data_IF_811156914458
#
_entry.id   IF_811156914458
#
_cell.length_a   1.000
_cell.length_b   1.000
_cell.length_c   1.000
_cell.angle_alpha   90.00
_cell.angle_beta   90.00
_cell.angle_gamma   90.00
#
_symmetry.space_group_name_H-M   'P 1'
#
loop_
_entity.id
_entity.type
_entity.pdbx_description
1 polymer ?
#
# COMPACT_ATOMS: atom_id res chain seq x y z
N UNK A 1 -6.25 15.02 -71.54
CA UNK A 1 -5.67 15.24 -70.40
C UNK A 1 -6.42 15.92 -69.06
N UNK A 2 -6.57 15.14 -68.01
CA UNK A 2 -7.00 15.88 -66.73
C UNK A 2 -6.26 15.55 -65.47
N UNK A 3 -4.95 16.24 -65.31
CA UNK A 3 -4.49 15.60 -64.45
C UNK A 3 -5.25 15.78 -63.11
N UNK A 4 -5.38 14.46 -62.33
CA UNK A 4 -5.93 14.33 -60.93
C UNK A 4 -5.43 14.57 -59.48
N UNK A 5 -5.33 15.79 -59.22
CA UNK A 5 -4.17 15.41 -57.82
C UNK A 5 -4.76 15.48 -56.96
N UNK A 6 -4.03 14.14 -56.26
CA UNK A 6 -4.33 13.32 -55.27
C UNK A 6 -3.73 14.25 -53.73
N UNK A 7 -4.74 15.01 -52.78
CA UNK A 7 -4.35 15.41 -51.96
C UNK A 7 -4.29 13.86 -50.93
N UNK A 8 -3.05 13.99 -50.19
CA UNK A 8 -2.34 13.40 -49.24
C UNK A 8 -2.63 13.92 -48.10
N UNK A 9 -4.16 13.76 -47.40
CA UNK A 9 -4.07 14.39 -46.41
C UNK A 9 -3.38 13.27 -44.98
N UNK A 10 -2.03 13.64 -44.76
CA UNK A 10 -1.43 13.19 -43.47
C UNK A 10 -2.30 13.51 -41.76
N UNK A 11 -2.65 12.58 -41.37
CA UNK A 11 -3.22 12.84 -40.31
C UNK A 11 -2.04 12.11 -39.11
N UNK A 12 -1.60 13.03 -39.13
CA UNK A 12 -0.49 13.12 -37.83
C UNK A 12 -1.62 13.38 -36.78
N UNK A 13 -1.63 11.65 -36.14
CA UNK A 13 -2.09 11.00 -34.63
C UNK A 13 -0.89 11.54 -33.81
N UNK A 14 -1.04 12.98 -33.13
CA UNK A 14 -0.57 13.18 -32.16
C UNK A 14 -0.41 11.88 -30.97
N UNK A 15 0.90 11.17 -30.90
CA UNK A 15 0.92 10.64 -29.76
C UNK A 15 0.93 11.66 -28.14
N UNK A 16 -0.22 11.29 -27.75
CA UNK A 16 -0.91 12.22 -26.08
C UNK A 16 0.13 11.66 -25.35
N UNK A 17 1.53 12.29 -24.75
CA UNK A 17 2.69 12.14 -24.03
C UNK A 17 1.59 11.38 -22.82
N UNK A 18 1.99 10.52 -21.84
CA UNK A 18 1.77 10.41 -20.80
C UNK A 18 2.09 11.17 -19.88
N UNK A 19 0.93 12.15 -19.22
CA UNK A 19 1.45 13.56 -18.30
C UNK A 19 1.73 13.26 -16.93
N UNK A 20 2.83 13.55 -16.47
CA UNK A 20 2.77 13.67 -15.24
C UNK A 20 2.95 14.47 -14.45
N UNK A 21 2.82 15.48 -13.16
CA UNK A 21 2.78 16.77 -12.71
C UNK A 21 4.14 16.64 -11.75
N UNK A 22 4.80 18.06 -11.98
CA UNK A 22 6.64 18.12 -11.38
C UNK A 22 5.95 17.41 -9.87
N UNK A 23 7.09 17.07 -9.44
CA UNK A 23 7.13 16.73 -7.77
C UNK A 23 7.04 18.35 -7.31
N UNK A 24 6.24 18.47 -5.84
CA UNK A 24 5.89 19.98 -5.68
C UNK A 24 7.55 20.15 -4.76
N UNK A 25 7.45 21.74 -4.59
CA UNK A 25 8.57 21.76 -4.30
C UNK A 25 9.40 21.24 -3.05
N UNK A 26 10.45 20.39 -2.88
CA UNK A 26 11.07 20.01 -1.18
C UNK A 26 10.60 18.46 -1.30
N UNK A 27 9.71 17.69 -2.26
CA UNK A 27 9.40 16.31 -2.25
C UNK A 27 10.48 15.61 -2.15
N UNK A 28 10.11 14.43 -1.14
CA UNK A 28 11.21 13.42 -1.18
C UNK A 28 11.68 12.93 -2.22
N UNK A 29 13.37 13.27 -2.17
CA UNK A 29 13.72 12.55 -3.45
C UNK A 29 14.98 11.39 -3.31
N UNK A 30 14.17 10.21 -3.37
CA UNK A 30 14.74 8.75 -3.16
C UNK A 30 15.73 8.03 -3.33
N UNK A 31 16.54 7.74 -2.33
CA UNK A 31 17.85 7.27 -2.35
C UNK A 31 17.81 5.82 -1.76
N UNK A 32 17.61 4.59 -3.02
CA UNK A 32 17.57 3.07 -2.66
C UNK A 32 18.51 2.74 -2.01
N UNK A 33 18.54 1.78 -0.78
CA UNK A 33 19.46 1.63 0.61
C UNK A 33 19.49 -0.20 0.73
N UNK A 34 18.96 -0.68 -0.31
CA UNK A 34 18.88 -2.37 -0.26
C UNK A 34 17.48 -2.86 -0.45
N UNK A 35 17.77 -4.53 0.39
CA UNK A 35 16.97 -5.25 0.83
C UNK A 35 16.40 -5.01 2.15
N UNK A 36 15.57 -5.06 2.66
CA UNK A 36 15.21 -5.56 4.29
C UNK A 36 15.79 -6.31 5.08
N UNK A 37 15.80 -7.02 3.70
CA UNK A 37 16.16 -8.60 4.59
C UNK A 37 16.10 -9.80 3.65
N UNK A 38 17.65 -10.25 3.62
CA UNK A 38 17.47 -12.04 2.37
C UNK A 38 16.27 -12.77 2.27
N UNK A 39 15.82 -13.19 1.36
CA UNK A 39 14.75 -14.12 1.64
C UNK A 39 15.32 -15.51 2.25
N UNK A 40 16.88 -15.93 1.44
CA UNK A 40 17.52 -17.13 1.84
C UNK A 40 17.24 -17.04 3.57
N UNK A 41 17.76 -15.94 4.10
CA UNK A 41 17.76 -15.74 5.65
C UNK A 41 16.59 -15.90 6.48
N UNK A 42 15.47 -15.76 6.18
CA UNK A 42 14.31 -16.17 6.55
C UNK A 42 13.57 -17.90 7.07
N UNK A 43 13.23 -17.78 8.07
CA UNK A 43 12.89 -19.06 8.28
C UNK A 43 11.35 -19.57 7.81
N UNK A 44 10.26 -18.19 8.00
CA UNK A 44 9.22 -18.37 7.58
C UNK A 44 9.18 -18.11 6.13
N UNK A 45 9.37 -18.84 4.90
CA UNK A 45 9.35 -18.13 3.88
C UNK A 45 8.68 -19.02 3.05
N UNK A 46 7.49 -19.44 2.86
CA UNK A 46 6.77 -20.37 2.17
C UNK A 46 6.70 -20.84 0.75
N UNK A 47 6.46 -19.25 -0.01
CA UNK A 47 6.40 -19.24 -1.45
C UNK A 47 7.48 -18.56 -2.06
N UNK A 48 8.92 -18.44 -1.06
CA UNK A 48 9.61 -17.57 -1.75
C UNK A 48 9.53 -15.85 -2.36
N UNK A 49 8.32 -15.34 -2.05
CA UNK A 49 7.25 -14.12 -2.16
C UNK A 49 7.38 -13.47 -0.92
N UNK A 50 8.22 -11.97 -0.83
CA UNK A 50 7.70 -11.09 0.31
C UNK A 50 7.30 -9.78 0.07
N UNK A 51 5.85 -9.32 0.02
CA UNK A 51 5.52 -8.27 -0.71
C UNK A 51 4.21 -7.37 0.76
N UNK A 52 3.68 -6.58 0.46
CA UNK A 52 3.16 -5.49 0.92
C UNK A 52 3.66 -5.17 2.75
N UNK A 53 4.98 -5.07 2.77
CA UNK A 53 5.72 -4.29 3.72
C UNK A 53 4.63 -3.43 4.97
N UNK A 54 4.16 -3.68 5.78
CA UNK A 54 3.47 -2.30 6.40
C UNK A 54 4.03 -2.11 8.05
N UNK A 55 4.12 -1.37 8.35
CA UNK A 55 5.62 -0.53 9.53
C UNK A 55 4.78 -0.18 10.11
N UNK A 56 4.86 -0.39 11.17
CA UNK A 56 4.08 -0.13 12.63
C UNK A 56 5.19 0.70 13.53
N UNK A 57 4.73 1.95 14.55
CA UNK A 57 5.58 2.25 15.85
C UNK A 57 5.54 1.57 16.67
N UNK A 58 5.69 0.08 17.12
CA UNK A 58 5.37 -0.41 18.46
C UNK A 58 5.75 0.40 19.78
N UNK A 59 6.76 1.02 19.62
CA UNK A 59 7.54 1.37 20.92
C UNK A 59 6.63 2.75 20.97
N UNK A 60 5.74 3.57 20.64
CA UNK A 60 4.96 4.54 20.65
C UNK A 60 3.42 3.80 21.48
N UNK A 61 3.52 2.73 21.57
CA UNK A 61 1.82 2.55 21.92
C UNK A 61 1.68 1.00 22.43
N UNK A 62 2.82 0.48 22.34
CA UNK A 62 3.24 -1.11 23.14
C UNK A 62 3.26 -0.75 24.39
N UNK A 63 2.96 -1.34 25.75
CA UNK A 63 4.01 -1.73 27.01
C UNK A 63 5.04 -2.36 26.72
N UNK A 64 5.25 -3.46 26.12
CA UNK A 64 6.76 -4.06 26.11
C UNK A 64 6.86 -4.71 24.60
N UNK A 65 7.04 -3.75 23.89
CA UNK A 65 7.18 -4.21 22.77
C UNK A 65 8.65 -4.78 22.33
N UNK A 66 8.61 -5.83 21.31
CA UNK A 66 9.87 -6.80 20.80
C UNK A 66 11.13 -5.78 20.52
N UNK A 67 10.60 -4.39 20.19
CA UNK A 67 11.78 -3.45 19.67
C UNK A 67 10.14 -2.29 19.16
N UNK A 68 11.89 -0.89 18.86
CA UNK A 68 10.46 0.30 18.76
C UNK A 68 9.96 0.28 17.23
N UNK A 69 10.33 -0.74 16.46
CA UNK A 69 9.32 -0.94 15.15
C UNK A 69 8.91 -2.62 14.51
N UNK A 70 7.88 -2.42 14.41
CA UNK A 70 7.37 -3.85 13.62
C UNK A 70 6.93 -3.02 12.27
N UNK A 71 7.56 -4.57 11.76
CA UNK A 71 7.26 -4.47 10.03
C UNK A 71 6.00 -5.83 9.85
N UNK A 72 4.99 -5.58 9.37
CA UNK A 72 4.06 -7.13 8.96
C UNK A 72 4.28 -6.82 7.77
N UNK A 73 4.29 -8.53 6.74
CA UNK A 73 4.65 -8.46 5.49
C UNK A 73 3.54 -10.11 5.20
N UNK A 74 3.55 -10.45 3.85
CA UNK A 74 2.78 -12.10 3.94
C UNK A 74 3.18 -12.09 2.25
N UNK A 75 3.54 -13.35 2.24
CA UNK A 75 3.44 -13.68 0.27
C UNK A 75 1.99 -13.79 0.15
N UNK A 76 1.71 -13.58 -0.95
CA UNK A 76 0.34 -13.34 -1.91
C UNK A 76 -0.23 -15.31 -2.15
N UNK A 77 0.30 -16.47 -2.53
CA UNK A 77 0.19 -17.23 -2.99
C UNK A 77 0.03 -18.36 -1.83
N UNK A 78 -0.48 -19.67 -1.66
CA UNK A 78 -0.92 -20.30 -0.79
C UNK A 78 0.40 -21.33 -0.28
N UNK A 79 1.08 -21.59 0.70
CA UNK A 79 -0.11 -21.60 2.10
C UNK A 79 -0.14 -20.14 2.86
N UNK A 80 0.04 -18.61 1.93
CA UNK A 80 0.01 -17.31 2.44
C UNK A 80 0.27 -17.17 4.06
N UNK A 81 0.40 -16.45 4.17
CA UNK A 81 0.54 -16.24 6.02
C UNK A 81 1.18 -14.48 6.06
N UNK A 82 0.42 -13.83 7.26
CA UNK A 82 0.95 -12.56 7.77
C UNK A 82 1.87 -13.12 9.25
N UNK A 83 3.55 -12.71 8.70
CA UNK A 83 4.57 -12.23 8.91
C UNK A 83 4.79 -11.08 9.76
N UNK A 84 5.71 -11.32 10.82
CA UNK A 84 6.28 -10.23 11.95
C UNK A 84 7.44 -10.13 11.20
N UNK A 85 8.71 -8.95 11.62
CA UNK A 85 9.92 -9.01 11.73
C UNK A 85 9.69 -7.52 12.63
N UNK A 86 10.84 -7.23 13.32
CA UNK A 86 11.20 -6.73 14.49
C UNK A 86 12.07 -5.89 14.48
N UNK A 87 12.49 -4.15 15.05
CA UNK A 87 13.84 -3.58 15.06
C UNK A 87 14.06 -2.25 16.00
N UNK A 88 14.96 -2.76 16.78
CA UNK A 88 15.07 -1.06 16.98
C UNK A 88 15.04 0.07 16.55
N UNK A 89 15.98 0.07 15.52
CA UNK A 89 15.87 1.20 14.25
C UNK A 89 14.85 0.96 13.19
N UNK A 90 14.40 2.08 12.43
CA UNK A 90 13.40 2.37 11.38
C UNK A 90 14.81 1.64 10.22
N UNK A 91 15.91 1.70 10.26
CA UNK A 91 16.75 1.18 9.02
C UNK A 91 17.28 -0.38 9.57
N UNK A 92 16.63 -1.15 10.80
CA UNK A 92 17.23 -2.17 10.96
C UNK A 92 18.49 -2.32 12.26
N UNK A 93 19.15 -3.43 12.18
CA UNK A 93 18.61 -4.59 11.60
C UNK A 93 17.87 -5.08 11.69
N UNK A 94 17.00 -6.07 10.74
CA UNK A 94 15.62 -6.55 11.46
C UNK A 94 15.97 -7.93 11.98
N UNK A 95 14.83 -8.43 12.78
CA UNK A 95 15.01 -9.89 13.58
C UNK A 95 13.43 -9.87 13.13
N UNK A 96 13.76 -11.76 12.64
CA UNK A 96 12.27 -12.01 12.20
C UNK A 96 11.76 -12.29 13.35
N UNK A 97 10.57 -12.29 13.62
CA UNK A 97 9.52 -13.02 14.93
C UNK A 97 9.72 -14.76 14.70
N UNK A 98 9.95 -15.46 15.96
CA UNK A 98 10.35 -16.30 15.58
C UNK A 98 9.11 -17.73 15.65
N UNK A 99 7.92 -17.20 15.78
CA UNK A 99 6.86 -17.89 15.68
C UNK A 99 5.86 -16.96 14.68
N UNK A 100 6.22 -17.13 13.32
CA UNK A 100 5.37 -16.47 12.37
C UNK A 100 5.19 -17.87 11.82
N UNK A 101 3.97 -18.06 10.96
CA UNK A 101 3.48 -16.70 11.42
C UNK A 101 2.37 -16.03 12.03
N UNK A 102 1.87 -14.88 12.50
CA UNK A 102 1.18 -14.39 13.31
C UNK A 102 0.16 -14.02 13.02
N UNK A 103 -0.72 -14.72 11.66
CA UNK A 103 -2.08 -14.57 11.10
C UNK A 103 -1.78 -15.95 10.18
N UNK A 104 -2.29 -16.84 10.31
CA UNK A 104 -2.82 -17.74 9.98
C UNK A 104 -3.22 -17.98 8.52
N UNK A 105 -3.34 -18.58 7.34
CA UNK A 105 -4.69 -19.20 6.71
C UNK A 105 -5.61 -19.83 6.94
N UNK A 106 -5.55 -20.34 7.74
CA UNK A 106 -6.70 -21.26 8.99
C UNK A 106 -6.57 -20.32 10.46
N UNK A 107 -7.75 -19.93 10.57
CA UNK A 107 -7.61 -19.89 11.96
C UNK A 107 -9.22 -20.16 12.93
N UNK A 108 -8.86 -21.52 13.41
CA UNK A 108 -10.01 -22.51 14.18
C UNK A 108 -11.07 -22.22 12.97
N UNK A 109 -12.47 -22.30 13.59
CA UNK A 109 -13.63 -22.21 13.04
C UNK A 109 -13.99 -20.81 12.29
N UNK A 110 -13.07 -19.43 12.51
CA UNK A 110 -13.68 -18.57 11.42
C UNK A 110 -13.36 -18.79 10.20
N UNK A 111 -11.89 -19.00 9.44
CA UNK A 111 -12.06 -19.50 7.85
C UNK A 111 -11.27 -20.12 7.83
N UNK A 112 -11.18 -20.98 6.76
CA UNK A 112 -10.09 -21.54 5.68
C UNK A 112 -9.86 -21.38 4.37
N UNK A 113 -9.11 -20.75 4.15
CA UNK A 113 -8.57 -20.31 2.86
C UNK A 113 -7.24 -20.45 2.36
N UNK A 114 -6.77 -20.17 0.99
CA UNK A 114 -5.96 -20.72 0.61
C UNK A 114 -4.70 -19.36 0.61
N UNK A 115 -4.40 -18.56 1.26
CA UNK A 115 -3.96 -17.23 1.43
C UNK A 115 -4.50 -16.02 2.57
N UNK A 116 -3.57 -15.89 3.25
CA UNK A 116 -4.04 -14.44 3.99
C UNK A 116 -2.52 -13.71 3.90
N UNK A 117 -3.05 -12.09 3.11
CA UNK A 117 -2.16 -11.30 3.01
C UNK A 117 -1.85 -10.14 3.38
N UNK A 118 -1.33 -9.06 2.74
CA UNK A 118 -1.40 -7.72 2.75
C UNK A 118 -1.82 -7.62 3.49
N UNK A 119 -0.97 -7.12 5.57
CA UNK A 119 -1.46 -6.71 6.15
C UNK A 119 -1.34 -5.23 6.10
N UNK A 120 -2.01 -4.70 7.33
CA UNK A 120 -1.78 -3.22 7.26
C UNK A 120 -2.10 -3.12 8.42
N UNK A 121 -0.90 -2.64 9.60
CA UNK A 121 -1.57 -2.29 11.01
C UNK A 121 -1.46 -0.52 11.35
N UNK A 122 -2.39 -0.38 12.43
CA UNK A 122 -2.81 0.25 12.83
C UNK A 122 -3.16 0.58 14.59
N UNK A 123 -2.49 1.60 15.20
CA UNK A 123 -2.90 1.79 16.64
C UNK A 123 -4.68 2.15 16.73
N UNK A 124 -5.70 1.64 17.19
CA UNK A 124 -6.86 1.80 17.39
C UNK A 124 -7.21 2.84 18.61
N UNK A 125 -6.47 4.25 18.78
CA UNK A 125 -7.26 5.49 19.89
C UNK A 125 -8.72 4.80 20.67
N UNK A 126 -10.11 4.42 19.92
CA UNK A 126 -11.20 4.03 20.68
C UNK A 126 -10.74 2.59 21.52
N UNK A 127 -9.82 1.73 20.73
CA UNK A 127 -9.76 0.30 21.69
C UNK A 127 -8.67 0.41 22.69
N UNK A 128 -7.82 0.89 22.32
CA UNK A 128 -6.38 1.20 22.90
C UNK A 128 -5.51 0.09 22.54
N UNK A 129 -5.76 -0.48 20.81
CA UNK A 129 -5.22 -2.13 21.05
C UNK A 129 -4.54 -1.47 19.62
N UNK A 130 -3.62 -2.23 18.88
CA UNK A 130 -3.11 -2.82 17.74
C UNK A 130 -4.02 -3.07 16.99
N UNK A 131 -4.70 -3.13 15.34
CA UNK A 131 -5.49 -3.34 14.85
C UNK A 131 -5.04 -3.71 13.32
N UNK A 132 -4.80 -5.02 12.75
CA UNK A 132 -3.94 -5.70 11.89
C UNK A 132 -5.50 -5.71 10.68
N UNK A 133 -5.30 -4.78 9.54
CA UNK A 133 -5.95 -5.52 8.36
C UNK A 133 -5.01 -6.07 7.19
N UNK A 134 -6.57 -7.91 6.55
CA UNK A 134 -5.51 -8.33 6.15
C UNK A 134 -6.59 -8.86 5.08
N UNK A 135 -6.58 -9.70 4.29
CA UNK A 135 -7.53 -10.09 2.95
C UNK A 135 -6.80 -12.10 3.65
N UNK A 136 -7.99 -12.30 2.93
CA UNK A 136 -8.04 -13.60 2.81
C UNK A 136 -7.86 -14.06 0.97
N UNK A 137 -9.24 -14.75 0.81
CA UNK A 137 -9.41 -14.96 -0.48
C UNK A 137 -9.83 -13.31 -0.88
N UNK A 138 -9.89 -12.88 -2.23
CA UNK A 138 -9.74 -11.61 -2.67
C UNK A 138 -10.74 -10.96 -2.61
N UNK A 139 -11.75 -11.40 -2.08
CA UNK A 139 -13.35 -10.88 -2.19
C UNK A 139 -13.47 -10.37 -0.94
N UNK A 140 -12.61 -10.10 -0.12
CA UNK A 140 -12.89 -9.66 1.69
C UNK A 140 -11.68 -9.25 1.65
N UNK A 141 -11.69 -8.19 2.58
CA UNK A 141 -10.68 -7.44 4.22
C UNK A 141 -11.32 -8.01 5.03
N UNK A 142 -10.39 -8.85 6.14
CA UNK A 142 -10.44 -9.10 7.33
C UNK A 142 -9.81 -8.10 8.20
N UNK A 143 -9.86 -7.85 9.47
CA UNK A 143 -9.23 -7.47 10.43
C UNK A 143 -9.36 -8.04 11.86
N UNK A 144 -7.95 -7.96 12.76
CA UNK A 144 -7.86 -8.69 13.98
C UNK A 144 -7.04 -7.41 14.96
N UNK A 145 -7.33 -7.89 16.25
CA UNK A 145 -6.75 -7.18 17.09
C UNK A 145 -5.95 -7.74 18.38
N UNK A 146 -5.14 -6.94 19.25
CA UNK A 146 -4.08 -6.97 19.66
C UNK A 146 -3.53 -6.28 20.82
N UNK A 147 -2.81 -6.85 21.49
CA UNK A 147 -1.91 -6.09 22.57
C UNK A 147 -0.82 -5.77 22.86
N UNK A 148 -0.50 -6.72 22.12
CA UNK A 148 1.25 -6.92 22.11
C UNK A 148 1.74 -7.08 20.70
N UNK A 149 0.44 -7.35 19.72
CA UNK A 149 1.06 -7.21 18.21
C UNK A 149 1.89 -8.22 17.34
N UNK A 150 1.37 -9.51 18.29
CA UNK A 150 1.92 -10.39 17.52
C UNK A 150 0.87 -12.04 17.99
N UNK A 151 0.33 -11.19 19.16
CA UNK A 151 -0.95 -12.37 19.59
C UNK A 151 -2.20 -11.90 19.31
N UNK A 152 -3.24 -12.74 18.15
CA UNK A 152 -4.27 -11.82 17.86
C UNK A 152 -5.43 -12.40 17.91
N UNK A 153 -6.48 -11.70 18.48
CA UNK A 153 -7.54 -11.79 18.60
C UNK A 153 -8.61 -11.88 16.64
N UNK A 154 -9.53 -12.46 16.54
CA UNK A 154 -9.91 -12.63 15.35
C UNK A 154 -11.15 -11.35 15.44
N UNK A 155 -11.21 -10.25 14.70
CA UNK A 155 -12.10 -9.60 14.69
C UNK A 155 -13.59 -9.40 13.35
N UNK A 156 -13.04 -10.06 12.33
CA UNK A 156 -14.07 -10.18 11.39
C UNK A 156 -14.17 -9.92 10.25
N UNK A 157 -14.86 -9.46 9.31
CA UNK A 157 -14.68 -9.10 7.66
C UNK A 157 -15.00 -7.78 8.05
N UNK A 158 -13.77 -6.67 7.27
CA UNK A 158 -14.56 -5.48 6.87
C UNK A 158 -15.19 -5.08 6.34
N UNK A 159 -14.60 -5.24 4.90
CA UNK A 159 -14.86 -4.90 3.76
C UNK A 159 -15.23 -6.11 2.75
N UNK A 160 -16.29 -6.37 2.35
CA UNK A 160 -16.68 -7.61 0.81
C UNK A 160 -16.94 -6.94 0.05
N UNK A 161 -16.55 -7.72 -1.60
CA UNK A 161 -17.37 -7.38 -2.89
C UNK A 161 -18.49 -6.83 -3.17
N UNK A 162 -19.62 -7.98 -1.78
CA UNK A 162 -21.23 -7.46 -1.81
C UNK A 162 -21.14 -6.11 -1.08
N UNK A 163 -20.54 -5.14 -0.70
CA UNK A 163 -20.50 -4.15 -0.17
C UNK A 163 -20.43 -3.55 -1.05
N UNK A 164 -19.36 -3.32 -2.03
CA UNK A 164 -18.82 -2.59 -3.35
C UNK A 164 -19.91 -2.34 -4.39
N UNK A 165 -20.75 -3.55 -4.12
CA UNK A 165 -22.18 -3.66 -5.23
C UNK A 165 -21.74 -4.95 -6.43
N UNK A 166 -23.21 -5.27 -7.30
CA UNK A 166 -22.83 -6.25 -7.83
C UNK A 166 -21.86 -6.28 -8.89
N UNK A 167 -21.09 -5.24 -9.70
CA UNK A 167 -20.15 -5.40 -10.10
C UNK A 167 -18.29 -5.69 -9.53
N UNK A 168 -18.62 -5.63 -8.47
CA UNK A 168 -17.51 -5.67 -7.87
C UNK A 168 -17.07 -7.21 -7.51
N UNK A 169 -16.07 -7.75 -7.71
CA UNK A 169 -15.24 -9.03 -7.29
C UNK A 169 -14.32 -9.55 -6.40
N UNK A 170 -13.40 -8.01 -6.83
CA UNK A 170 -12.23 -8.06 -5.41
C UNK A 170 -12.54 -6.77 -3.95
N UNK A 171 -11.78 -7.27 -3.11
CA UNK A 171 -11.81 -6.20 -1.80
C UNK A 171 -10.97 -6.40 -0.94
N UNK A 172 -9.80 -6.47 -1.75
CA UNK A 172 -8.27 -6.70 -0.69
C UNK A 172 -7.73 -5.48 -0.47
N UNK A 173 -6.20 -5.88 -0.45
CA UNK A 173 -5.45 -4.91 -0.08
C UNK A 173 -5.43 -3.32 0.39
N UNK A 174 -6.26 -3.56 1.46
CA UNK A 174 -6.48 -2.35 2.21
C UNK A 174 -5.62 -2.02 3.28
N UNK A 175 -6.12 -0.54 3.10
CA UNK A 175 -4.65 0.64 4.25
C UNK A 175 -5.45 1.67 4.88
N UNK A 176 -5.40 1.38 5.79
CA UNK A 176 -6.33 1.88 6.90
C UNK A 176 -5.20 3.13 8.09
N UNK A 177 -6.32 4.13 7.91
CA UNK A 177 -5.65 5.39 8.52
C UNK A 177 -6.69 6.33 9.72
N UNK A 178 -6.20 6.99 10.62
CA UNK A 178 -6.88 8.09 11.11
C UNK A 178 -7.70 8.32 10.03
N UNK A 179 -9.18 9.02 10.31
CA UNK A 179 -9.74 9.80 9.69
C UNK A 179 -9.16 11.47 9.63
N UNK A 180 -8.89 12.09 8.46
CA UNK A 180 -8.49 13.29 8.58
C UNK A 180 -9.23 14.53 8.55
N UNK A 181 -10.51 14.38 8.54
CA UNK A 181 -11.58 15.02 8.28
C UNK A 181 -12.55 15.63 9.61
N UNK A 182 -11.74 16.71 10.54
CA UNK A 182 -12.28 16.97 11.74
C UNK A 182 -13.96 16.74 11.44
N UNK A 183 -14.27 17.17 10.52
CA UNK A 183 -16.13 17.37 10.21
C UNK A 183 -16.70 16.09 9.94
N UNK A 184 -15.51 15.01 9.58
CA UNK A 184 -16.52 13.59 9.60
C UNK A 184 -16.73 13.16 10.93
N UNK A 185 -18.30 12.27 11.04
CA UNK A 185 -18.44 11.20 12.00
C UNK A 185 -17.77 10.38 12.26
N UNK A 186 -16.89 9.77 11.09
CA UNK A 186 -16.05 8.85 11.05
C UNK A 186 -14.35 8.95 11.98
N UNK A 187 -14.10 8.11 12.28
CA UNK A 187 -12.61 8.08 13.12
C UNK A 187 -11.59 7.63 12.42
N UNK A 188 -11.96 6.84 11.40
CA UNK A 188 -11.25 6.05 10.29
C UNK A 188 -11.63 5.82 8.84
N UNK A 189 -10.69 5.46 7.95
CA UNK A 189 -11.05 5.60 6.44
C UNK A 189 -9.64 4.56 6.26
N UNK A 190 -10.28 4.11 5.17
CA UNK A 190 -9.60 2.57 4.49
C UNK A 190 -9.47 3.18 3.01
N UNK A 191 -8.31 3.06 2.79
CA UNK A 191 -8.44 3.01 0.87
C UNK A 191 -8.15 1.31 0.47
N UNK A 192 -9.19 0.92 -0.06
CA UNK A 192 -9.11 -0.54 -0.66
C UNK A 192 -9.14 -0.88 -2.22
N UNK A 193 -7.88 -1.98 -2.69
CA UNK A 193 -8.45 -2.39 -3.95
C UNK A 193 -9.40 -2.68 -4.79
N UNK A 194 -10.58 -2.52 -4.97
CA UNK A 194 -11.42 -3.54 -5.63
C UNK A 194 -11.64 -3.75 -7.32
N UNK A 195 -11.37 -4.62 -7.46
CA UNK A 195 -11.62 -5.60 -9.02
C UNK A 195 -12.89 -5.49 -9.20
N UNK A 196 -13.32 -5.17 -10.44
CA UNK A 196 -14.70 -4.98 -10.91
C UNK A 196 -14.68 -5.97 -12.08
N UNK A 197 -16.00 -6.45 -12.94
CA UNK A 197 -16.23 -7.51 -13.70
C UNK A 197 -15.80 -7.29 -15.14
N UNK A 198 -15.07 -5.59 -15.33
CA UNK A 198 -14.02 -5.25 -16.01
C UNK A 198 -12.45 -5.64 -16.38
N UNK A 199 -12.28 -6.67 -15.21
CA UNK A 199 -11.16 -7.00 -14.80
C UNK A 199 -9.62 -6.18 -14.43
N UNK A 200 -10.45 -4.86 -14.26
CA UNK A 200 -9.30 -3.63 -13.95
C UNK A 200 -9.74 -2.79 -12.15
N UNK A 201 -8.66 -3.28 -11.73
CA UNK A 201 -8.10 -2.90 -10.17
C UNK A 201 -8.28 -0.97 -10.03
N UNK A 202 -9.24 -1.03 -9.03
CA UNK A 202 -9.87 0.54 -8.55
C UNK A 202 -9.45 1.12 -7.26
N UNK A 203 -9.24 1.83 -6.64
CA UNK A 203 -9.03 2.49 -5.47
C UNK A 203 -10.29 2.56 -5.25
N UNK A 204 -11.05 2.49 -4.06
CA UNK A 204 -12.36 2.71 -3.28
C UNK A 204 -11.86 3.07 -1.90
N UNK A 205 -13.00 3.68 -1.54
CA UNK A 205 -13.17 4.50 0.21
C UNK A 205 -13.80 3.57 1.01
N UNK A 206 -13.89 3.27 1.91
CA UNK A 206 -14.67 2.68 2.99
C UNK A 206 -14.35 3.36 4.48
N UNK A 207 -15.22 3.59 5.50
CA UNK A 207 -15.27 4.54 6.60
C UNK A 207 -15.54 4.15 7.79
N UNK A 208 -14.74 4.35 8.79
CA UNK A 208 -15.69 3.61 10.14
C UNK A 208 -15.38 4.65 11.55
N UNK A 209 -16.63 4.55 12.21
CA UNK A 209 -16.26 5.50 14.12
C UNK A 209 -15.04 4.73 14.52
N UNK A 210 -15.13 2.99 14.37
CA UNK A 210 -14.61 2.50 15.56
C UNK A 210 -13.42 1.74 15.15
N UNK A 211 -13.23 1.31 13.36
CA UNK A 211 -12.04 0.85 12.84
C UNK A 211 -13.04 -1.00 12.94
N UNK A 212 -14.18 -1.43 13.25
CA UNK A 212 -14.61 -2.60 13.70
C UNK A 212 -15.36 -2.99 12.18
N UNK A 213 -16.64 -1.79 12.53
CA UNK A 213 -17.55 -1.76 11.45
C UNK A 213 -17.54 -0.87 10.27
N UNK A 214 -17.80 -1.29 9.24
CA UNK A 214 -17.42 -0.26 7.83
C UNK A 214 -18.73 0.33 6.90
N UNK A 215 -18.45 1.26 6.57
CA UNK A 215 -19.04 1.74 5.33
C UNK A 215 -18.45 1.94 4.39
N UNK A 216 -18.77 1.23 3.18
CA UNK A 216 -18.31 1.41 1.90
C UNK A 216 -19.14 2.73 0.93
N UNK A 217 -17.81 3.49 0.56
CA UNK A 217 -18.37 4.62 -0.14
C UNK A 217 -19.18 3.77 -1.82
N UNK A 218 -19.85 4.50 -2.22
CA UNK A 218 -20.67 4.11 -3.66
C UNK A 218 -19.90 4.48 -4.94
N UNK A 219 -19.12 5.75 -4.51
CA UNK A 219 -17.80 5.95 -5.51
C UNK A 219 -16.75 5.77 -5.40
N UNK A 220 -16.48 5.33 -6.60
CA UNK A 220 -14.26 5.07 -6.86
C UNK A 220 -13.79 6.23 -6.06
N UNK A 221 -12.79 6.19 -5.74
CA UNK A 221 -12.02 7.05 -5.46
C UNK A 221 -10.95 7.39 -6.47
N UNK A 222 -10.08 6.60 -7.07
CA UNK A 222 -9.37 6.60 -8.29
C UNK A 222 -9.65 5.39 -9.15
N UNK A 223 -8.99 5.55 -10.62
CA UNK A 223 -8.50 4.58 -11.25
C UNK A 223 -7.62 4.98 -12.05
N UNK A 224 -6.70 3.98 -12.87
CA UNK A 224 -5.61 4.14 -13.73
C UNK A 224 -5.56 4.71 -15.10
N UNK A 225 -4.65 5.62 -14.96
CA UNK A 225 -4.79 6.51 -16.64
C UNK A 225 -3.67 6.06 -17.17
N UNK A 226 -3.30 6.50 -18.67
CA UNK A 226 -2.65 6.01 -19.70
C UNK A 226 -0.93 5.71 -18.76
N UNK A 227 -0.71 6.94 -18.22
CA UNK A 227 0.75 6.70 -17.56
C UNK A 227 0.96 5.83 -16.28
N UNK A 228 -0.25 5.76 -15.73
CA UNK A 228 0.05 4.76 -14.42
C UNK A 228 -0.67 3.20 -14.84
N UNK A 229 -1.11 2.89 -15.81
CA UNK A 229 -1.75 1.20 -16.06
C UNK A 229 -2.78 1.46 -16.14
N UNK A 230 -3.43 0.53 -16.58
CA UNK A 230 -4.84 -0.13 -16.21
C UNK A 230 -5.32 -0.68 -14.79
N UNK A 231 -5.04 -0.87 -13.71
CA UNK A 231 -4.66 -1.40 -12.46
C UNK A 231 -3.97 -0.31 -11.53
N UNK A 232 -5.10 -0.01 -10.84
CA UNK A 232 -4.04 0.32 -9.29
C UNK A 232 -4.23 -0.78 -7.68
N UNK A 233 -3.16 -0.30 -6.83
CA UNK A 233 -3.53 -0.80 -5.60
C UNK A 233 -2.51 -0.51 -4.42
N UNK A 234 -2.56 -0.75 -3.34
CA UNK A 234 -1.94 -0.54 -2.32
C UNK A 234 -1.72 0.75 -1.59
N UNK A 235 -2.94 1.30 -1.78
CA UNK A 235 -3.11 3.17 -1.86
C UNK A 235 -3.29 3.55 -0.26
N UNK A 236 -2.32 4.39 0.13
CA UNK A 236 -1.93 4.48 1.67
C UNK A 236 -2.20 6.13 1.98
N UNK A 237 -2.58 6.71 2.58
CA UNK A 237 -2.36 8.54 2.71
C UNK A 237 -1.22 8.92 3.22
N UNK A 238 -0.65 10.46 3.06
CA UNK A 238 0.27 10.83 3.67
C UNK A 238 -0.25 12.23 3.80
N UNK A 239 0.43 13.14 4.70
CA UNK A 239 0.25 14.42 4.86
C UNK A 239 2.16 14.61 4.64
N UNK A 240 2.09 15.88 3.48
CA UNK A 240 3.29 16.12 3.48
C UNK A 240 3.08 17.69 3.03
N UNK A 241 4.00 18.54 4.09
CA UNK A 241 3.90 20.24 4.25
C UNK A 241 2.17 20.50 4.42
N UNK A 242 1.40 20.02 5.15
CA UNK A 242 -0.08 20.47 5.27
C UNK A 242 -1.10 20.08 3.91
N UNK A 243 -0.92 19.40 2.70
CA UNK A 243 -1.39 18.78 1.88
C UNK A 243 -1.23 17.45 1.92
N UNK A 244 -2.32 16.75 1.80
CA UNK A 244 -2.73 15.05 1.92
C UNK A 244 -2.51 14.31 0.16
N UNK A 245 -1.53 13.49 0.47
CA UNK A 245 -1.40 12.55 -0.56
C UNK A 245 -1.74 10.97 -0.62
N UNK A 246 -2.41 10.78 -2.04
CA UNK A 246 -2.87 9.60 -1.92
C UNK A 246 -1.82 8.80 -2.38
N UNK A 247 -0.99 7.54 -2.14
CA UNK A 247 0.29 7.24 -2.49
C UNK A 247 -0.03 5.80 -3.00
N UNK A 248 0.22 5.07 -4.29
CA UNK A 248 -0.22 3.77 -4.59
C UNK A 248 0.29 3.50 -5.31
N UNK A 249 1.01 2.45 -6.12
CA UNK A 249 0.98 1.84 -7.70
C UNK A 249 0.02 1.25 -8.47
N UNK A 250 0.73 1.84 -9.55
CA UNK A 250 0.25 1.79 -10.90
C UNK A 250 0.59 -0.18 -11.67
N UNK A 251 -0.16 -0.73 -12.57
CA UNK A 251 0.40 -2.11 -13.33
C UNK A 251 1.56 -1.71 -14.01
N UNK A 252 1.98 -0.20 -14.47
CA UNK A 252 3.00 0.34 -15.00
C UNK A 252 4.49 0.03 -14.21
N UNK A 253 4.14 -0.35 -12.98
CA UNK A 253 5.15 -0.89 -12.06
C UNK A 253 6.06 0.51 -11.34
N UNK A 254 5.55 1.68 -11.43
CA UNK A 254 6.06 2.41 -10.49
C UNK A 254 5.02 3.06 -9.40
N UNK A 255 5.22 3.76 -8.78
CA UNK A 255 4.43 4.23 -7.48
C UNK A 255 4.61 5.67 -7.57
N UNK A 256 3.44 6.10 -7.37
CA UNK A 256 2.86 7.31 -7.79
C UNK A 256 2.02 8.07 -6.64
N UNK A 257 2.18 9.55 -6.32
CA UNK A 257 1.52 10.35 -5.69
C UNK A 257 0.04 11.21 -6.42
N UNK A 258 -0.95 11.30 -5.60
CA UNK A 258 -1.94 12.40 -6.37
C UNK A 258 -2.37 13.51 -4.78
N UNK A 259 -2.59 14.49 -5.01
CA UNK A 259 -2.93 14.73 -3.73
C UNK A 259 -4.60 15.02 -3.51
N UNK A 260 -4.78 14.78 -2.42
CA UNK A 260 -6.26 14.69 -2.19
C UNK A 260 -6.72 15.47 -1.01
N UNK A 261 -8.19 15.85 -1.22
CA UNK A 261 -8.85 16.97 -0.15
C UNK A 261 -9.19 15.91 1.14
N UNK A 262 -9.57 16.50 1.73
CA UNK A 262 -9.71 16.01 3.23
C UNK A 262 -10.71 15.06 3.63
N UNK A 263 -11.66 15.17 2.04
CA UNK A 263 -13.22 14.46 2.67
C UNK A 263 -12.27 12.91 1.58
N UNK A 264 -11.34 12.99 1.18
CA UNK A 264 -10.55 11.56 0.78
C UNK A 264 -11.37 11.20 -0.39
N UNK A 265 -12.22 12.36 -1.25
CA UNK A 265 -13.24 12.39 -2.70
C UNK A 265 -12.91 13.18 -3.72
N UNK A 266 -12.07 13.93 -3.53
CA UNK A 266 -11.64 14.90 -4.78
C UNK A 266 -9.93 14.87 -4.92
N UNK A 267 -9.30 13.74 -6.00
CA UNK A 267 -8.25 13.23 -6.33
C UNK A 267 -7.70 13.89 -7.62
N UNK A 268 -6.59 14.64 -7.40
CA UNK A 268 -6.06 15.86 -8.66
C UNK A 268 -6.04 14.76 -9.60
N UNK A 269 -6.53 15.00 -10.84
CA UNK A 269 -6.08 14.25 -12.33
C UNK A 269 -5.05 13.90 -12.44
N UNK A 270 -4.13 14.53 -12.78
CA UNK A 270 -2.21 14.01 -13.17
C UNK A 270 -1.41 13.44 -12.16
N UNK A 271 -1.08 12.28 -12.09
CA UNK A 271 -0.62 11.75 -11.47
C UNK A 271 1.60 12.52 -11.24
N UNK A 272 1.85 12.10 -10.12
CA UNK A 272 3.09 12.67 -9.75
C UNK A 272 3.90 11.33 -9.56
N UNK A 273 5.10 11.29 -10.49
CA UNK A 273 5.80 9.84 -10.03
C UNK A 273 6.56 9.94 -8.89
N UNK A 274 5.91 9.13 -7.79
CA UNK A 274 6.76 8.99 -6.57
C UNK A 274 8.44 8.51 -6.36
N UNK A 275 8.00 7.22 -7.18
CA UNK A 275 9.06 6.28 -7.01
C UNK A 275 9.29 5.27 -8.48
N UNK A 276 10.29 5.35 -8.69
CA UNK A 276 10.16 3.80 -9.79
C UNK A 276 11.82 3.12 -9.49
N UNK A 277 11.77 1.98 -9.59
CA UNK A 277 13.06 1.49 -9.77
C UNK A 277 14.26 2.22 -9.79
N UNK A 278 15.39 1.99 -9.54
CA UNK A 278 16.49 2.66 -9.46
C UNK A 278 17.38 2.25 -10.75
N UNK A 279 17.22 1.18 -10.69
CA UNK A 279 17.67 0.17 -11.99
C UNK A 279 18.68 -0.76 -11.23
N UNK A 280 18.89 0.04 -9.78
CA UNK A 280 20.67 -0.63 -9.21
C UNK A 280 20.26 -2.07 -8.31
N UNK A 281 21.43 -3.28 -8.53
CA UNK A 281 20.66 -4.77 -7.91
C UNK A 281 19.94 -4.90 -8.12
N UNK A 282 18.87 -5.28 -7.02
CA UNK A 282 17.75 -5.74 -7.02
C UNK A 282 16.69 -4.88 -7.37
N UNK A 283 16.67 -3.95 -7.17
CA UNK A 283 15.79 -2.65 -7.42
C UNK A 283 15.56 -2.51 -8.83
N UNK A 284 15.27 -3.37 -9.71
CA UNK A 284 15.01 -3.77 -10.98
C UNK A 284 13.35 -3.77 -11.24
N UNK A 285 12.82 -3.03 -12.36
CA UNK A 285 11.71 -3.27 -12.60
C UNK A 285 10.20 -2.67 -12.42
N UNK A 286 9.35 -3.41 -11.12
CA UNK A 286 8.18 -3.30 -10.65
C UNK A 286 8.47 -2.93 -9.13
N UNK A 287 8.05 -1.60 -8.71
CA UNK A 287 7.91 -0.91 -7.68
C UNK A 287 6.67 -0.78 -7.07
N UNK A 288 6.19 -1.46 -6.32
CA UNK A 288 4.97 -1.60 -5.53
C UNK A 288 4.69 -1.43 -4.17
N UNK A 289 3.38 -1.65 -3.75
CA UNK A 289 2.96 -1.55 -2.33
C UNK A 289 3.47 -1.11 -1.64
N UNK A 290 3.74 0.31 -1.43
CA UNK A 290 4.44 1.62 -0.71
C UNK A 290 3.72 1.62 0.47
N UNK A 291 4.85 1.42 1.42
CA UNK A 291 4.62 2.19 2.95
C UNK A 291 5.43 3.49 3.00
N UNK A 292 4.82 4.41 2.88
CA UNK A 292 6.02 5.65 3.61
C UNK A 292 5.67 5.68 5.10
N UNK A 293 6.84 6.25 5.48
CA UNK A 293 6.84 6.16 7.59
C UNK A 293 7.73 7.56 7.58
N UNK A 294 7.56 8.13 8.55
CA UNK A 294 8.48 9.10 9.02
C UNK A 294 9.28 8.61 10.61
N UNK A 295 10.42 8.52 10.30
CA UNK A 295 11.37 8.58 11.65
C UNK A 295 12.60 9.66 11.91
N UNK A 296 12.81 9.77 13.02
CA UNK A 296 14.02 10.48 12.78
C UNK A 296 14.02 11.48 12.33
N UNK A 297 12.92 12.43 11.91
CA UNK A 297 13.30 13.44 11.16
C UNK A 297 13.02 13.31 9.74
N UNK A 298 13.04 11.97 9.54
CA UNK A 298 13.57 11.50 7.77
C UNK A 298 11.94 11.14 7.52
N UNK A 299 12.40 11.04 6.31
CA UNK A 299 11.20 10.04 4.98
C UNK A 299 11.85 8.70 4.91
N UNK A 300 10.80 7.55 5.41
CA UNK A 300 11.80 6.43 4.35
C UNK A 300 10.50 5.53 3.89
N UNK A 301 10.68 5.09 2.54
CA UNK A 301 9.66 4.09 1.65
C UNK A 301 10.31 2.92 1.78
N UNK A 302 9.18 2.14 2.31
CA UNK A 302 9.30 0.56 2.38
C UNK A 302 8.53 0.31 1.03
N UNK A 303 9.48 -0.54 0.05
CA UNK A 303 8.19 -1.10 -1.17
C UNK A 303 8.61 -2.49 -1.56
N UNK A 304 7.71 -3.21 -2.41
CA UNK A 304 7.58 -4.74 -3.03
C UNK A 304 8.79 -4.24 -4.17
N UNK A 305 9.83 -4.90 -4.43
CA UNK A 305 10.75 -5.05 -5.46
C UNK A 305 10.21 -6.24 -6.24
N UNK A 306 10.69 -6.41 -7.71
CA UNK A 306 11.25 -7.34 -8.37
C UNK A 306 9.81 -7.84 -9.32
N UNK A 307 10.34 -8.97 -9.81
CA UNK A 307 8.96 -9.85 -10.86
C UNK A 307 7.98 -10.40 -9.73
N UNK A 308 6.49 -10.54 -9.94
CA UNK A 308 5.39 -11.29 -9.59
C UNK A 308 5.74 -12.45 -8.26
N UNK A 309 5.53 -12.54 -7.67
CA UNK A 309 5.99 -14.12 -7.13
C UNK A 309 7.81 -14.59 -6.84
N UNK A 310 8.45 -13.70 -7.06
CA UNK A 310 9.59 -13.41 -6.70
C UNK A 310 9.82 -12.60 -5.94
N UNK A 311 8.98 -11.58 -5.51
CA UNK A 311 9.36 -9.93 -5.09
C UNK A 311 10.12 -10.55 -3.72
N UNK A 312 10.70 -9.38 -3.25
CA UNK A 312 11.47 -9.24 -1.79
C UNK A 312 11.06 -7.32 -1.19
N UNK A 313 11.07 -7.01 -0.25
CA UNK A 313 11.39 -5.85 0.50
C UNK A 313 12.21 -5.39 0.28
N UNK A 314 12.40 -4.13 -0.51
CA UNK A 314 13.19 -3.19 -0.07
C UNK A 314 12.79 -1.47 0.40
N UNK A 315 13.61 -1.05 0.75
CA UNK A 315 13.78 0.46 1.30
C UNK A 315 14.81 1.20 0.73
N UNK A 316 13.78 2.97 0.90
CA UNK A 316 14.54 3.76 0.01
C UNK A 316 14.74 4.79 1.22
N UNK A 317 15.81 5.69 1.06
CA UNK A 317 15.73 7.25 2.46
C UNK A 317 15.47 8.13 1.49
N UNK A 318 14.96 8.91 2.05
CA UNK A 318 14.75 10.21 1.35
C UNK A 318 15.99 11.16 1.99
N UNK A 319 16.58 12.06 0.45
CA UNK A 319 17.47 13.23 0.85
C UNK A 319 16.41 14.17 0.80
N UNK A 320 16.90 15.14 2.06
CA UNK A 320 16.39 16.63 2.12
C UNK A 320 17.08 17.74 1.28
N UNK A 321 16.59 17.75 0.32
CA UNK A 321 17.23 19.23 -0.83
C UNK A 321 16.51 20.09 -0.56
N UNK A 322 17.15 21.19 -0.01
CA UNK A 322 17.29 22.51 -0.23
C UNK A 322 17.49 23.47 -0.91
N UNK A 323 16.75 24.18 -1.77
CA UNK A 323 17.30 25.06 -2.70
C UNK A 323 18.17 24.48 -3.91
N UNK A 324 19.11 24.40 -3.43
CA UNK A 324 20.52 23.58 -4.46
C UNK A 324 21.22 22.64 -3.77
N UNK A 325 21.20 21.93 -2.78
CA UNK A 325 21.96 21.12 -1.77
C UNK A 325 21.00 20.10 -1.10
N UNK A 326 21.52 18.91 -1.49
CA UNK A 326 21.26 17.51 -0.90
C UNK A 326 22.09 17.26 0.36
N UNK A 327 21.94 16.86 1.13
CA UNK A 327 22.11 16.53 2.33
C UNK A 327 21.42 15.04 3.10
#
# INVERSE_FOLDING_TARGET
MKTLSLLISVILAGLADAQTAPSPYGWPIWTHKGEVKPKSSLVYNPTNEIIFPALFNAGAYLANPLGQWYMYYAPHDAPGGVALMYADSIEGPWTEYENNPVISNQWGDYYNVSHVSSPHPIWNNEAGRVFVYFHGENNVTRWAETDNGYDFDYGGAAVTNRMGGPRVTESSYARVFTHTNPLSKYKYAMFYMANEVDGRRRIRLAESIDGRAWTVSPKRVLWGGTEEGHSLSGANLIKYRNVLYLIYHGSSGKIYARSVDRTLRKINATPIVLYSASGEATDIGRSAAPHMVRANGKWYLFYESGARSQTTIMWAKANTCYLTKCV
#
